data_IF_913810942145
#
_entry.id   IF_913810942145
#
_cell.length_a   1.000
_cell.length_b   1.000
_cell.length_c   1.000
_cell.angle_alpha   90.00
_cell.angle_beta   90.00
_cell.angle_gamma   90.00
#
_symmetry.space_group_name_H-M   'P 1'
#
loop_
_entity.id
_entity.type
_entity.pdbx_description
1 polymer ?
#
# COMPACT_ATOMS: atom_id res chain seq x y z
N UNK A 1 -14.06 11.44 -0.61
CA UNK A 1 -14.97 10.32 -0.06
C UNK A 1 -13.45 9.49 0.05
N UNK A 2 -13.76 8.75 1.16
CA UNK A 2 -12.49 7.71 1.76
C UNK A 2 -12.86 6.56 0.86
N UNK A 3 -12.02 5.94 0.43
CA UNK A 3 -12.07 4.90 0.05
C UNK A 3 -12.19 2.90 0.88
N UNK A 4 -13.16 3.55 1.98
CA UNK A 4 -13.09 2.39 3.01
C UNK A 4 -13.35 0.71 2.74
N UNK A 5 -12.62 0.21 3.36
CA UNK A 5 -13.04 -1.09 3.18
C UNK A 5 -14.83 -1.48 3.41
N UNK A 6 -15.81 -2.02 2.01
CA UNK A 6 -16.83 -2.32 2.51
C UNK A 6 -17.19 -3.11 3.43
N UNK A 7 -16.49 -4.24 3.68
CA UNK A 7 -16.73 -5.03 4.83
C UNK A 7 -16.46 -4.64 5.99
N UNK A 8 -15.58 -3.40 6.19
CA UNK A 8 -14.77 -3.27 7.60
C UNK A 8 -13.67 -4.74 8.19
N UNK A 9 -13.14 -5.43 7.04
CA UNK A 9 -12.45 -6.43 7.26
C UNK A 9 -10.81 -6.04 7.75
N UNK A 10 -10.50 -5.13 7.03
CA UNK A 10 -8.92 -4.79 6.96
C UNK A 10 -9.34 -2.91 7.21
N UNK A 11 -8.25 -2.96 8.21
CA UNK A 11 -8.34 -1.97 9.55
C UNK A 11 -7.58 -0.66 7.83
N UNK A 12 -7.91 0.59 8.19
CA UNK A 12 -7.31 1.75 7.38
C UNK A 12 -5.48 1.47 7.53
N UNK A 13 -4.74 1.69 6.45
CA UNK A 13 -3.16 1.46 6.69
C UNK A 13 -2.41 2.82 6.14
N UNK A 14 -2.05 3.45 6.41
CA UNK A 14 -1.12 4.69 6.47
C UNK A 14 0.49 3.97 6.36
N UNK A 15 0.92 4.92 4.91
CA UNK A 15 2.49 4.46 4.81
C UNK A 15 3.19 5.44 4.44
N UNK A 16 4.26 5.56 4.29
CA UNK A 16 5.37 6.56 3.98
C UNK A 16 5.36 5.57 2.32
N UNK A 17 5.87 7.17 1.38
CA UNK A 17 6.27 6.60 0.48
C UNK A 17 7.48 7.25 -0.21
N UNK A 18 8.05 6.98 -1.35
CA UNK A 18 8.91 7.84 -1.80
C UNK A 18 8.91 7.00 -3.31
N UNK A 19 8.74 8.23 -4.04
CA UNK A 19 8.38 7.70 -5.65
C UNK A 19 9.66 8.44 -6.48
N UNK A 20 10.82 7.57 -7.10
CA UNK A 20 11.94 8.06 -7.82
C UNK A 20 11.80 7.15 -9.09
N UNK A 21 11.17 8.43 -10.16
CA UNK A 21 11.39 7.84 -11.42
C UNK A 21 10.78 6.52 -11.64
N UNK A 22 11.36 5.20 -11.70
CA UNK A 22 10.39 3.92 -12.25
C UNK A 22 10.34 3.22 -11.10
N UNK A 23 10.38 3.74 -9.47
CA UNK A 23 10.35 2.85 -8.35
C UNK A 23 9.34 3.58 -7.30
N UNK A 24 8.83 2.79 -6.84
CA UNK A 24 8.03 3.11 -5.58
C UNK A 24 8.24 2.61 -4.26
N UNK A 25 8.93 3.08 -3.61
CA UNK A 25 8.90 2.36 -2.21
C UNK A 25 7.74 3.05 -1.38
N UNK A 26 7.29 1.93 -0.54
CA UNK A 26 6.17 1.77 0.67
C UNK A 26 7.67 1.88 1.93
N UNK A 27 7.07 2.38 3.15
CA UNK A 27 7.82 2.00 4.29
C UNK A 27 6.85 2.48 5.40
N UNK A 28 6.87 2.17 6.81
CA UNK A 28 6.62 2.92 8.28
C UNK A 28 5.30 2.00 7.54
N UNK A 29 4.99 1.52 7.55
CA UNK A 29 3.12 0.84 7.95
C UNK A 29 2.88 1.04 9.54
N UNK A 30 1.89 1.75 9.66
CA UNK A 30 0.88 2.32 10.41
C UNK A 30 -0.29 1.85 9.89
N UNK A 31 -1.59 1.15 11.25
CA UNK A 31 -2.76 1.16 11.23
C UNK A 31 -3.59 2.90 12.07
N UNK A 32 -4.00 3.77 11.29
CA UNK A 32 -4.77 4.23 11.10
C UNK A 32 -5.73 4.25 12.36
N UNK A 33 -5.83 4.85 13.74
CA UNK A 33 -6.33 4.53 14.62
C UNK A 33 -6.49 5.59 15.28
N UNK A 34 -7.65 6.88 15.14
CA UNK A 34 -7.91 8.70 15.28
C UNK A 34 -7.88 8.38 16.86
N UNK A 35 -8.30 7.30 17.59
CA UNK A 35 -8.57 7.19 19.56
C UNK A 35 -7.74 7.54 19.95
N UNK A 36 -6.53 6.33 19.75
CA UNK A 36 -5.28 5.80 20.68
C UNK A 36 -3.84 6.62 19.33
N UNK A 37 -4.16 7.13 18.38
CA UNK A 37 -3.33 7.01 17.77
C UNK A 37 -2.67 6.12 16.41
N UNK A 38 -1.77 6.17 15.80
CA UNK A 38 -1.51 5.27 14.51
C UNK A 38 -0.60 4.63 15.22
N UNK A 39 -0.95 3.03 15.14
CA UNK A 39 -0.58 1.82 15.55
C UNK A 39 0.60 1.40 14.78
N UNK A 40 1.73 1.18 15.35
CA UNK A 40 3.28 0.53 13.94
C UNK A 40 2.87 -0.72 14.25
N UNK A 41 2.78 -0.91 12.84
CA UNK A 41 2.64 -2.10 12.11
C UNK A 41 3.84 -3.27 12.15
N UNK A 42 3.86 -4.24 12.74
CA UNK A 42 5.27 -4.79 13.22
C UNK A 42 5.14 -6.57 12.17
N UNK A 43 3.78 -6.79 12.10
CA UNK A 43 3.65 -8.30 10.80
C UNK A 43 3.21 -7.51 9.66
N UNK A 44 4.35 -8.28 8.48
CA UNK A 44 4.53 -8.07 7.54
C UNK A 44 2.95 -8.48 6.83
N UNK A 45 2.55 -9.52 7.14
CA UNK A 45 1.41 -10.48 7.08
C UNK A 45 -0.05 -9.46 6.98
N UNK A 46 0.10 -8.63 7.94
CA UNK A 46 -0.90 -7.43 8.17
C UNK A 46 -1.26 -6.75 6.58
N UNK A 47 -0.42 -6.38 5.96
CA UNK A 47 -0.45 -5.59 4.23
C UNK A 47 -0.76 -6.19 3.24
N UNK A 48 -0.87 -7.92 3.66
CA UNK A 48 -0.91 -8.87 2.43
C UNK A 48 -2.33 -8.59 1.37
N UNK A 49 -3.34 -7.46 2.24
CA UNK A 49 -4.76 -7.50 1.63
C UNK A 49 -4.54 -6.09 0.97
N UNK A 50 -3.28 -5.31 0.74
CA UNK A 50 -3.27 -4.48 -0.05
C UNK A 50 -1.73 -4.57 -0.97
N UNK A 51 -1.64 -6.15 -0.98
CA UNK A 51 -0.77 -6.34 -2.04
C UNK A 51 0.87 -5.71 -1.82
N UNK A 52 1.19 -5.42 -0.68
CA UNK A 52 2.73 -5.33 0.10
C UNK A 52 3.09 -6.47 0.47
N UNK A 53 3.87 -6.88 0.28
CA UNK A 53 4.49 -8.28 1.08
C UNK A 53 5.98 -8.13 2.49
N UNK A 54 6.00 -6.92 2.10
CA UNK A 54 7.12 -6.52 3.29
C UNK A 54 6.66 -5.25 4.26
N UNK A 55 7.40 -5.00 5.35
CA UNK A 55 6.99 -3.44 5.96
C UNK A 55 8.29 -2.55 5.03
N UNK A 56 9.01 -2.85 4.40
CA UNK A 56 9.38 -2.04 3.79
C UNK A 56 9.58 -3.13 2.61
N UNK A 57 8.11 -2.08 1.08
CA UNK A 57 8.48 -3.17 0.08
C UNK A 57 8.88 -2.00 -1.42
N UNK A 58 9.58 -2.47 -2.30
CA UNK A 58 10.02 -1.89 -3.34
C UNK A 58 9.37 -2.37 -4.26
N UNK A 59 8.51 -1.64 -5.20
CA UNK A 59 7.95 -1.59 -6.77
C UNK A 59 8.40 -1.09 -7.69
N UNK A 60 8.93 -1.55 -8.76
CA UNK A 60 9.17 -1.11 -9.88
C UNK A 60 7.38 -0.79 -10.44
N UNK A 61 7.75 0.57 -11.30
CA UNK A 61 6.44 1.22 -11.89
C UNK A 61 6.34 0.48 -13.24
N UNK A 62 5.45 -0.24 -13.82
CA UNK A 62 5.62 -0.82 -15.41
C UNK A 62 5.21 0.15 -16.08
N UNK A 63 3.57 0.57 -15.66
CA UNK A 63 2.99 1.60 -16.02
C UNK A 63 2.40 2.88 -15.32
N UNK A 64 2.69 3.70 -15.32
CA UNK A 64 1.59 4.79 -14.82
C UNK A 64 0.84 5.66 -15.58
N UNK A 65 -0.23 5.50 -15.61
CA UNK A 65 -0.70 6.47 -16.84
C UNK A 65 -2.11 6.72 -15.89
N UNK A 66 -3.36 7.87 -16.91
CA UNK A 66 -4.31 8.79 -16.14
C UNK A 66 -5.12 7.89 -15.44
N UNK A 67 -5.42 6.17 -15.97
CA UNK A 67 -6.32 6.07 -15.42
C UNK A 67 -5.80 4.36 -14.99
N UNK A 68 -4.78 3.88 -15.14
CA UNK A 68 -3.70 2.72 -14.94
C UNK A 68 -2.80 2.64 -14.36
N UNK A 69 -2.53 2.07 -13.31
CA UNK A 69 -0.90 2.02 -12.98
C UNK A 69 -0.67 0.37 -12.59
N UNK A 70 0.38 0.04 -12.97
CA UNK A 70 1.08 -1.12 -13.15
C UNK A 70 2.08 -0.71 -11.68
N UNK A 71 2.66 -1.76 -11.00
CA UNK A 71 3.54 -2.02 -10.15
C UNK A 71 3.94 -3.79 -9.97
N UNK A 72 5.34 -3.89 -10.08
CA UNK A 72 5.40 -5.33 -9.88
C UNK A 72 6.82 -5.33 -8.30
N UNK A 73 6.95 -6.04 -7.70
CA UNK A 73 7.41 -6.48 -6.59
C UNK A 73 8.04 -8.01 -7.00
N UNK A 74 8.95 -8.34 -6.08
CA UNK A 74 9.52 -9.85 -6.58
C UNK A 74 8.52 -11.10 -6.17
N UNK A 75 7.22 -10.74 -6.18
CA UNK A 75 6.54 -11.72 -5.53
C UNK A 75 5.01 -11.70 -6.15
N UNK A 76 4.68 -9.99 -6.33
CA UNK A 76 3.39 -9.72 -7.23
C UNK A 76 3.78 -8.72 -8.30
N UNK A 77 2.36 -8.92 -8.97
CA UNK A 77 2.37 -7.77 -10.34
C UNK A 77 0.73 -7.11 -9.68
N UNK A 78 0.75 -5.89 -9.32
CA UNK A 78 -0.59 -5.24 -9.14
C UNK A 78 -0.69 -4.57 -10.15
N UNK A 79 -1.99 -4.36 -10.49
CA UNK A 79 -2.79 -3.60 -11.77
C UNK A 79 -4.26 -2.75 -10.99
N UNK A 80 -4.13 -1.63 -10.53
CA UNK A 80 -4.94 -0.48 -10.42
C UNK A 80 -5.27 0.21 -11.37
N UNK A 81 -6.84 0.58 -10.87
CA UNK A 81 -7.59 1.38 -11.81
C UNK A 81 -7.89 2.37 -10.80
N UNK A 82 -7.79 3.51 -11.10
CA UNK A 82 -8.11 5.32 -10.86
C UNK A 82 -9.32 4.78 -10.38
N UNK A 83 -9.99 5.26 -8.96
CA UNK A 83 -11.22 5.14 -8.51
C UNK A 83 -12.26 6.59 -8.33
#
# INVERSE_FOLDING_TARGET
>A
MAVVDRNNKNPEMVLRFLHDSNRLVVSEPYISDRETGDIKVTDAGQLAPYGITALADTFTIEKLKRSTFILKNKTLRLTLKKF
#
